data_IF_240920283060
#
_entry.id   IF_240920283060
#
_cell.length_a   1.000
_cell.length_b   1.000
_cell.length_c   1.000
_cell.angle_alpha   90.00
_cell.angle_beta   90.00
_cell.angle_gamma   90.00
#
_symmetry.space_group_name_H-M   'P 1'
#
loop_
_entity.id
_entity.type
_entity.pdbx_description
1 polymer ?
#
# COMPACT_ATOMS: atom_id res chain seq x y z
N UNK A 1 -19.86 1.63 -17.58
CA UNK A 1 -19.53 1.63 -15.94
C UNK A 1 -19.31 -0.18 -15.93
N UNK A 2 -18.12 -0.14 -16.42
CA UNK A 2 -17.51 -1.61 -16.66
C UNK A 2 -16.13 -2.18 -15.52
N UNK A 3 -16.86 -2.79 -14.67
CA UNK A 3 -16.42 -3.89 -13.93
C UNK A 3 -14.78 -3.92 -14.05
N UNK A 4 -13.95 -3.43 -13.47
CA UNK A 4 -12.45 -3.72 -13.38
C UNK A 4 -12.27 -5.02 -12.68
N UNK A 5 -12.90 -5.93 -13.14
CA UNK A 5 -12.27 -7.64 -12.03
C UNK A 5 -10.49 -7.17 -11.69
N UNK A 6 -10.46 -7.07 -10.62
CA UNK A 6 -8.73 -7.50 -10.36
C UNK A 6 -8.47 -8.91 -11.14
N UNK A 7 -7.71 -8.93 -12.26
CA UNK A 7 -7.37 -10.43 -12.72
C UNK A 7 -6.34 -10.73 -11.48
N UNK A 8 -6.84 -11.85 -10.67
CA UNK A 8 -5.82 -12.42 -10.00
C UNK A 8 -4.60 -12.79 -10.74
N UNK A 9 -3.15 -12.82 -10.49
CA UNK A 9 -2.23 -13.36 -10.71
C UNK A 9 -2.28 -14.97 -11.31
N UNK A 10 -2.90 -15.82 -10.53
CA UNK A 10 -2.97 -17.22 -11.12
C UNK A 10 -3.78 -16.91 -12.24
N UNK A 11 -4.51 -16.32 -12.99
CA UNK A 11 -5.25 -16.24 -14.20
C UNK A 11 -4.39 -16.14 -15.01
N UNK A 12 -3.45 -15.37 -15.05
CA UNK A 12 -2.29 -15.17 -16.17
C UNK A 12 -1.23 -16.30 -15.93
N UNK A 13 -0.94 -17.36 -15.67
CA UNK A 13 0.46 -18.27 -15.32
C UNK A 13 -0.31 -19.37 -16.20
N UNK A 14 0.64 -19.91 -16.59
CA UNK A 14 0.88 -21.58 -17.53
C UNK A 14 0.82 -22.40 -15.92
N UNK A 15 0.20 -23.14 -15.39
CA UNK A 15 -0.08 -24.42 -14.59
C UNK A 15 1.30 -25.75 -15.30
N UNK A 16 2.09 -25.50 -16.07
CA UNK A 16 2.83 -25.90 -16.29
C UNK A 16 4.48 -25.70 -16.15
N UNK A 17 4.55 -24.53 -16.69
CA UNK A 17 5.76 -23.62 -16.48
C UNK A 17 6.03 -23.07 -15.24
N UNK A 18 4.61 -22.73 -14.96
CA UNK A 18 4.53 -21.65 -13.55
C UNK A 18 4.67 -20.31 -13.92
N UNK A 19 4.83 -19.75 -15.09
CA UNK A 19 5.25 -18.36 -15.52
C UNK A 19 4.26 -17.94 -16.18
N UNK A 20 3.78 -16.39 -16.74
CA UNK A 20 3.01 -15.69 -17.02
C UNK A 20 2.89 -16.28 -18.43
N UNK A 21 1.81 -17.03 -19.16
CA UNK A 21 1.47 -17.18 -20.15
C UNK A 21 2.35 -16.51 -21.57
N UNK A 22 2.92 -17.59 -22.43
CA UNK A 22 3.25 -16.88 -24.13
C UNK A 22 2.68 -17.94 -25.02
N UNK A 23 2.07 -17.00 -25.85
CA UNK A 23 1.30 -17.87 -27.20
C UNK A 23 0.35 -18.49 -26.17
N UNK A 24 -0.96 -18.17 -25.15
CA UNK A 24 -1.63 -18.90 -24.40
C UNK A 24 -2.61 -19.77 -25.82
N UNK A 25 -3.03 -20.72 -25.34
CA UNK A 25 -3.88 -21.55 -26.05
C UNK A 25 -5.05 -22.20 -24.98
N UNK A 26 -6.30 -21.99 -25.91
CA UNK A 26 -7.21 -22.59 -24.92
C UNK A 26 -7.90 -24.02 -25.33
N UNK A 27 -7.43 -25.30 -24.42
CA UNK A 27 -7.94 -26.76 -24.91
C UNK A 27 -9.39 -26.73 -24.86
N UNK A 28 -10.31 -28.45 -25.51
CA UNK A 28 -11.19 -28.15 -25.36
C UNK A 28 -12.32 -28.16 -24.04
N UNK A 29 -11.38 -28.67 -22.66
CA UNK A 29 -12.31 -28.81 -21.43
C UNK A 29 -12.36 -26.86 -21.03
N UNK A 30 -11.54 -26.08 -22.24
CA UNK A 30 -11.50 -24.62 -21.41
C UNK A 30 -10.16 -24.17 -20.27
N UNK A 31 -9.46 -24.87 -20.21
CA UNK A 31 -8.08 -24.70 -19.68
C UNK A 31 -7.26 -24.13 -20.49
N UNK A 32 -6.55 -23.28 -20.15
CA UNK A 32 -5.27 -22.42 -20.73
C UNK A 32 -3.71 -22.56 -20.47
N UNK A 33 -3.37 -23.18 -21.59
CA UNK A 33 -1.65 -23.00 -20.93
C UNK A 33 -0.65 -22.42 -22.22
N UNK A 34 0.50 -22.32 -22.16
CA UNK A 34 1.33 -21.84 -23.00
C UNK A 34 1.16 -22.76 -24.52
N UNK A 35 1.47 -22.41 -25.44
CA UNK A 35 1.92 -23.39 -26.95
C UNK A 35 2.37 -24.30 -26.50
N UNK A 36 3.76 -23.91 -26.73
CA UNK A 36 4.94 -24.87 -25.99
C UNK A 36 4.84 -26.13 -25.20
N UNK A 37 4.17 -24.90 -24.07
CA UNK A 37 4.16 -26.27 -22.87
C UNK A 37 3.32 -27.18 -23.24
N UNK A 38 1.90 -27.02 -23.67
CA UNK A 38 0.90 -28.55 -23.75
C UNK A 38 1.29 -28.69 -25.07
N UNK A 39 2.22 -28.69 -25.99
CA UNK A 39 2.24 -29.02 -26.99
C UNK A 39 3.77 -30.32 -26.65
N UNK A 40 4.26 -29.87 -25.57
CA UNK A 40 5.42 -30.57 -25.39
C UNK A 40 5.02 -31.59 -24.18
N UNK A 41 4.01 -31.29 -23.42
CA UNK A 41 3.25 -32.38 -22.53
C UNK A 41 2.38 -33.33 -23.11
N UNK A 42 1.90 -33.19 -24.32
CA UNK A 42 1.56 -34.25 -25.37
C UNK A 42 2.03 -34.94 -26.02
N UNK A 43 3.95 -34.45 -26.43
CA UNK A 43 4.64 -35.29 -26.70
C UNK A 43 5.48 -36.62 -26.19
N UNK A 44 4.92 -36.29 -25.40
CA UNK A 44 5.70 -36.86 -23.69
C UNK A 44 4.74 -38.23 -23.36
N UNK A 45 3.58 -37.66 -22.96
CA UNK A 45 2.26 -37.92 -22.83
C UNK A 45 1.53 -39.37 -23.33
N UNK A 46 1.07 -40.62 -23.30
CA UNK A 46 0.69 -41.43 -23.87
C UNK A 46 -0.65 -41.43 -24.44
N UNK A 47 -1.14 -40.00 -23.93
CA UNK A 47 -2.74 -40.16 -24.37
C UNK A 47 -2.60 -38.41 -24.44
N UNK A 48 -3.52 -37.50 -24.97
CA UNK A 48 -3.89 -36.30 -25.25
C UNK A 48 -4.99 -36.37 -24.42
N UNK A 49 -4.25 -35.75 -23.17
CA UNK A 49 -5.68 -35.32 -21.58
C UNK A 49 -5.08 -33.54 -21.26
N UNK A 50 -5.97 -33.30 -20.38
CA UNK A 50 -5.94 -31.73 -19.91
C UNK A 50 -4.59 -32.39 -18.83
N UNK A 51 -3.56 -31.50 -18.63
CA UNK A 51 -2.93 -31.83 -17.76
C UNK A 51 -3.47 -31.27 -15.89
N UNK A 52 -4.74 -30.06 -15.99
CA UNK A 52 -5.62 -30.08 -15.03
C UNK A 52 -6.38 -30.88 -14.48
N UNK A 53 -7.26 -31.07 -15.41
CA UNK A 53 -8.81 -31.43 -14.85
C UNK A 53 -8.85 -33.43 -15.78
N UNK A 54 -7.68 -33.40 -15.93
CA UNK A 54 -7.66 -34.95 -16.51
C UNK A 54 -8.37 -34.94 -17.42
N UNK A 55 -8.92 -34.49 -18.53
CA UNK A 55 -10.07 -34.71 -19.42
C UNK A 55 -9.23 -35.24 -20.37
N UNK A 56 -9.71 -36.28 -21.58
CA UNK A 56 -8.78 -37.19 -22.12
C UNK A 56 -9.33 -36.71 -23.84
N UNK A 57 -8.57 -36.66 -24.67
CA UNK A 57 -9.16 -36.60 -26.32
C UNK A 57 -9.07 -37.53 -26.81
N UNK A 58 -9.83 -38.18 -28.18
CA UNK A 58 -9.48 -38.71 -28.62
C UNK A 58 -8.22 -38.71 -29.94
N UNK A 59 -8.18 -37.72 -30.30
CA UNK A 59 -7.41 -37.42 -30.69
C UNK A 59 -6.45 -36.24 -31.00
N UNK A 60 -5.44 -35.67 -31.14
CA UNK A 60 -4.60 -34.13 -30.73
C UNK A 60 -5.65 -33.01 -30.71
N UNK A 61 -6.23 -32.14 -29.85
CA UNK A 61 -6.73 -30.89 -30.24
C UNK A 61 -6.31 -30.06 -31.09
N UNK A 62 -7.00 -29.41 -31.87
CA UNK A 62 -6.28 -28.62 -32.78
C UNK A 62 -6.72 -26.97 -31.66
N UNK A 63 -5.61 -26.68 -31.49
CA UNK A 63 -5.40 -25.53 -30.85
C UNK A 63 -4.72 -24.36 -31.41
N UNK A 64 -5.49 -22.90 -31.42
CA UNK A 64 -5.32 -21.53 -31.67
C UNK A 64 -4.79 -20.57 -30.84
N UNK A 65 -4.03 -19.88 -30.87
CA UNK A 65 -3.75 -18.77 -29.68
C UNK A 65 -4.97 -17.72 -29.55
N UNK A 66 -4.91 -17.95 -27.96
CA UNK A 66 -6.13 -17.07 -28.02
C UNK A 66 -5.83 -15.62 -27.40
N UNK A 67 -6.21 -14.74 -28.57
CA UNK A 67 -5.75 -13.73 -28.74
C UNK A 67 -6.09 -12.73 -27.33
N UNK A 68 -6.66 -12.80 -27.08
CA UNK A 68 -7.33 -11.53 -25.99
C UNK A 68 -6.02 -12.29 -24.86
N UNK A 69 -6.18 -13.76 -24.41
CA UNK A 69 -5.53 -13.81 -23.21
C UNK A 69 -4.37 -13.26 -23.05
N UNK A 70 -3.30 -13.52 -24.77
CA UNK A 70 -2.12 -13.45 -25.18
C UNK A 70 -2.03 -11.59 -24.91
N UNK A 71 -2.87 -10.88 -25.42
CA UNK A 71 -2.82 -9.65 -25.06
C UNK A 71 -2.68 -8.83 -23.38
N UNK A 72 -3.79 -10.01 -22.54
CA UNK A 72 -3.32 -9.56 -21.17
C UNK A 72 -2.66 -10.19 -20.39
N UNK A 73 -1.66 -11.14 -21.33
CA UNK A 73 -0.42 -11.65 -20.35
C UNK A 73 0.41 -10.50 -21.03
N UNK A 74 0.59 -10.03 -22.14
CA UNK A 74 1.60 -8.95 -22.83
C UNK A 74 1.77 -7.92 -21.67
N UNK A 75 0.48 -7.05 -21.58
CA UNK A 75 0.25 -6.33 -20.60
C UNK A 75 0.61 -6.28 -19.51
N UNK A 76 0.05 -7.47 -18.96
CA UNK A 76 1.00 -8.29 -17.58
C UNK A 76 2.33 -8.34 -17.37
N UNK A 77 3.26 -8.68 -18.19
CA UNK A 77 4.71 -8.56 -18.78
C UNK A 77 4.79 -7.40 -18.07
N UNK A 78 4.65 -6.02 -19.20
CA UNK A 78 5.08 -5.10 -19.04
C UNK A 78 4.79 -4.24 -17.93
N UNK A 79 3.84 -4.72 -17.12
CA UNK A 79 3.95 -4.10 -15.90
C UNK A 79 4.84 -4.29 -14.80
N UNK A 80 4.62 -6.23 -15.10
CA UNK A 80 5.86 -6.99 -14.27
C UNK A 80 7.13 -6.17 -14.01
N UNK A 81 7.67 -5.82 -15.86
CA UNK A 81 8.75 -5.63 -15.50
C UNK A 81 9.27 -3.97 -15.51
N UNK A 82 8.54 -3.07 -15.65
CA UNK A 82 7.89 -1.94 -14.83
C UNK A 82 8.63 -2.08 -13.11
N UNK A 83 7.85 -2.97 -12.54
CA UNK A 83 8.05 -3.18 -11.48
C UNK A 83 9.52 -3.39 -10.99
N UNK A 84 10.03 -4.68 -12.09
CA UNK A 84 11.01 -4.92 -11.52
C UNK A 84 12.18 -3.93 -11.87
N UNK A 85 12.13 -2.87 -12.60
CA UNK A 85 13.12 -1.89 -12.69
C UNK A 85 12.91 -0.83 -11.15
N UNK A 86 14.67 -1.09 -10.51
CA UNK A 86 15.17 -0.07 -9.50
C UNK A 86 14.88 1.47 -9.86
N UNK A 87 14.65 2.34 -8.88
CA UNK A 87 14.57 3.54 -8.86
C UNK A 87 15.86 4.29 -9.98
N UNK A 88 16.85 3.42 -9.71
CA UNK A 88 18.08 3.95 -10.56
C UNK A 88 18.11 3.69 -12.16
N UNK A 89 17.29 2.59 -12.57
CA UNK A 89 17.54 2.35 -14.02
C UNK A 89 16.18 3.27 -14.72
N UNK A 90 15.03 3.44 -13.84
CA UNK A 90 14.00 4.34 -14.26
C UNK A 90 14.90 5.82 -14.65
N UNK A 91 15.86 6.14 -13.27
CA UNK A 91 16.14 7.51 -13.52
C UNK A 91 16.90 7.57 -14.91
N UNK A 92 17.85 6.71 -15.12
CA UNK A 92 18.95 6.53 -16.33
C UNK A 92 18.22 6.44 -17.96
N UNK A 93 17.01 5.68 -17.95
CA UNK A 93 15.95 5.69 -19.21
C UNK A 93 15.38 7.16 -19.04
N UNK A 94 15.07 8.16 -18.31
CA UNK A 94 14.73 9.19 -18.51
C UNK A 94 15.70 10.44 -18.62
N UNK A 95 16.70 9.91 -18.28
CA UNK A 95 18.08 10.63 -18.81
C UNK A 95 18.19 10.77 -20.19
N UNK A 96 18.40 9.32 -20.61
CA UNK A 96 18.50 8.87 -22.02
C UNK A 96 17.52 9.21 -22.85
N UNK A 97 16.57 9.42 -22.81
CA UNK A 97 15.46 9.58 -23.36
C UNK A 97 15.51 11.30 -23.99
N UNK A 98 15.34 12.11 -22.64
CA UNK A 98 15.88 13.21 -22.75
C UNK A 98 16.98 14.52 -23.43
N UNK A 99 18.59 13.48 -23.42
CA UNK A 99 19.62 13.08 -24.13
C UNK A 99 19.33 13.27 -25.68
N UNK A 100 18.37 12.06 -26.04
CA UNK A 100 18.07 12.00 -27.45
C UNK A 100 17.49 13.18 -28.06
N UNK A 101 16.29 13.91 -26.96
CA UNK A 101 15.27 14.47 -27.55
C UNK A 101 16.41 16.25 -27.66
N UNK A 102 17.16 16.29 -26.72
CA UNK A 102 17.97 17.50 -26.76
C UNK A 102 18.95 17.44 -28.26
N UNK A 103 19.82 16.20 -28.75
CA UNK A 103 20.32 15.91 -29.63
C UNK A 103 19.24 16.57 -30.87
N UNK A 104 18.60 15.49 -30.47
CA UNK A 104 17.60 16.33 -31.98
C UNK A 104 16.90 17.88 -32.38
N UNK A 105 16.94 18.30 -31.17
CA UNK A 105 16.33 19.85 -30.83
C UNK A 105 18.05 20.69 -31.49
N UNK A 106 19.36 20.24 -31.02
CA UNK A 106 20.19 20.79 -31.39
C UNK A 106 20.56 20.60 -32.85
N UNK A 107 20.44 19.67 -33.38
CA UNK A 107 20.54 19.50 -34.74
C UNK A 107 19.69 20.55 -35.67
N UNK A 108 18.58 20.77 -35.30
CA UNK A 108 17.70 21.42 -36.02
C UNK A 108 17.72 22.85 -36.17
N UNK A 109 18.31 23.34 -34.48
CA UNK A 109 18.76 24.42 -34.59
C UNK A 109 20.09 24.88 -35.60
N UNK A 110 20.67 23.64 -35.78
CA UNK A 110 22.32 24.08 -36.59
C UNK A 110 21.72 24.43 -37.73
N UNK A 111 20.62 23.60 -38.30
CA UNK A 111 20.41 23.43 -39.50
C UNK A 111 19.44 24.62 -39.95
N UNK A 112 18.94 25.24 -38.92
CA UNK A 112 17.84 26.65 -38.93
C UNK A 112 19.21 27.33 -38.97
N UNK A 113 20.11 27.88 -38.08
CA UNK A 113 21.69 28.74 -38.10
C UNK A 113 22.36 28.74 -39.36
N UNK A 114 22.26 27.72 -39.86
CA UNK A 114 22.82 27.57 -41.61
C UNK A 114 22.24 28.19 -42.57
N UNK A 115 20.55 27.61 -42.77
CA UNK A 115 20.14 28.57 -43.54
C UNK A 115 19.89 30.26 -43.26
N UNK A 116 19.67 30.42 -42.38
CA UNK A 116 19.91 31.90 -41.94
C UNK A 116 21.15 32.49 -42.69
N UNK A 117 22.12 32.15 -42.36
CA UNK A 117 23.51 32.51 -42.32
C UNK A 117 24.06 32.72 -44.21
N UNK A 118 23.16 31.78 -44.33
CA UNK A 118 23.40 31.69 -46.18
C UNK A 118 21.96 33.05 -46.81
N UNK A 119 21.09 32.59 -46.01
CA UNK A 119 19.94 33.80 -46.37
C UNK A 119 20.99 35.59 -46.13
N UNK A 120 21.18 35.19 -45.01
CA UNK A 120 22.06 37.00 -44.59
C UNK A 120 23.02 36.87 -45.43
N UNK A 121 24.31 36.05 -46.08
CA UNK A 121 24.90 36.52 -47.18
C UNK A 121 24.58 36.18 -48.49
N UNK A 122 23.00 36.02 -49.33
CA UNK A 122 22.76 36.52 -50.14
C UNK A 122 22.04 38.07 -50.48
N UNK A 123 21.60 38.01 -49.07
CA UNK A 123 21.10 39.26 -48.83
C UNK A 123 22.38 40.40 -49.13
N UNK A 124 23.33 40.12 -48.45
CA UNK A 124 24.30 41.35 -48.46
C UNK A 124 24.89 41.25 -49.87
N UNK A 125 24.91 40.34 -50.65
CA UNK A 125 25.18 39.86 -52.11
C UNK A 125 24.48 40.80 -53.25
N UNK A 126 23.25 41.09 -52.67
CA UNK A 126 22.09 41.76 -53.46
C UNK A 126 22.62 43.04 -53.15
N UNK A 127 22.34 43.41 -51.83
CA UNK A 127 22.84 44.87 -51.65
C UNK A 127 24.00 45.83 -51.98
N UNK A 128 25.34 44.56 -52.25
CA UNK A 128 26.34 45.08 -52.76
C UNK A 128 25.81 45.53 -54.42
N UNK A 129 25.03 44.35 -54.91
CA UNK A 129 25.23 44.68 -56.71
C UNK A 129 23.92 45.62 -56.78
N UNK A 130 23.24 45.89 -56.01
CA UNK A 130 22.34 46.98 -56.11
C UNK A 130 22.89 48.35 -55.61
N UNK A 131 24.39 48.30 -55.41
CA UNK A 131 24.95 49.63 -54.95
C UNK A 131 26.10 49.93 -56.01
N UNK A 132 26.06 49.03 -57.34
CA UNK A 132 27.09 49.11 -58.70
C UNK A 132 26.18 49.66 -59.79
N UNK A 133 26.57 50.26 -60.81
CA UNK A 133 26.31 50.58 -61.54
C UNK A 133 25.15 49.76 -62.30
N UNK A 134 24.28 50.08 -63.40
CA UNK A 134 23.19 49.48 -63.51
C UNK A 134 23.26 48.66 -64.82
N UNK A 135 24.80 48.83 -65.62
CA UNK A 135 24.83 47.68 -66.51
C UNK A 135 24.88 46.31 -65.84
N UNK A 136 25.99 45.98 -64.85
CA UNK A 136 26.74 45.73 -63.74
C UNK A 136 25.28 44.46 -62.88
N UNK A 137 24.31 45.58 -62.46
CA UNK A 137 23.10 45.19 -61.39
C UNK A 137 22.42 44.34 -62.94
N UNK A 138 21.78 44.79 -63.91
CA UNK A 138 21.30 43.93 -65.44
C UNK A 138 22.05 42.73 -65.48
N UNK A 139 22.99 42.22 -65.34
CA UNK A 139 24.14 41.38 -65.67
C UNK A 139 24.01 40.52 -64.47
N UNK A 140 23.93 40.85 -63.09
CA UNK A 140 24.52 40.00 -61.83
C UNK A 140 23.22 39.62 -61.68
N UNK A 141 22.14 40.50 -61.35
CA UNK A 141 21.11 40.24 -61.07
C UNK A 141 20.18 38.89 -61.25
N UNK A 142 20.38 38.57 -62.51
CA UNK A 142 19.56 36.82 -63.13
C UNK A 142 20.27 35.86 -62.13
N UNK A 143 21.37 35.77 -61.67
CA UNK A 143 22.00 34.97 -61.06
C UNK A 143 21.86 34.36 -59.79
N UNK A 144 21.90 36.03 -59.24
CA UNK A 144 21.17 36.02 -57.65
C UNK A 144 19.18 35.80 -57.51
N UNK A 145 18.84 36.24 -58.59
CA UNK A 145 17.30 36.28 -58.07
C UNK A 145 17.01 34.60 -58.16
N UNK A 146 17.96 34.04 -58.78
CA UNK A 146 17.27 32.25 -57.93
C UNK A 146 16.65 32.45 -56.83
N UNK A 147 15.65 32.07 -56.46
CA UNK A 147 15.10 31.43 -54.73
C UNK A 147 16.56 30.13 -53.91
N UNK A 148 17.03 30.55 -53.33
CA UNK A 148 17.22 28.96 -52.36
C UNK A 148 16.40 28.10 -52.03
N UNK A 149 17.04 26.89 -51.91
CA UNK A 149 16.17 25.99 -51.97
C UNK A 149 15.86 25.66 -50.44
N UNK A 150 15.34 26.70 -49.99
CA UNK A 150 14.83 26.28 -48.45
C UNK A 150 14.21 25.41 -47.71
N UNK A 151 14.53 24.32 -46.79
CA UNK A 151 13.90 23.71 -46.44
C UNK A 151 12.57 23.80 -45.87
N UNK A 152 11.30 23.67 -46.39
CA UNK A 152 10.00 23.51 -45.54
C UNK A 152 9.35 23.03 -44.07
N UNK A 153 9.44 23.93 -43.07
CA UNK A 153 9.74 23.91 -41.85
C UNK A 153 8.45 24.18 -41.31
N UNK A 154 7.30 23.84 -41.96
CA UNK A 154 6.04 24.70 -41.46
C UNK A 154 5.08 22.61 -40.72
N UNK A 155 5.97 21.81 -41.28
CA UNK A 155 5.58 20.46 -40.29
C UNK A 155 6.68 20.22 -39.65
N UNK A 156 8.09 20.52 -39.38
CA UNK A 156 8.62 20.27 -38.12
C UNK A 156 8.26 20.93 -36.69
N UNK A 157 7.50 20.09 -36.13
CA UNK A 157 7.37 20.01 -34.66
C UNK A 157 8.61 19.36 -33.97
N UNK A 158 8.92 20.29 -33.07
CA UNK A 158 9.80 20.00 -31.94
C UNK A 158 8.73 19.33 -30.92
N UNK A 159 8.30 18.26 -30.78
CA UNK A 159 7.41 17.76 -29.41
C UNK A 159 8.15 18.63 -28.20
N UNK A 160 7.54 19.95 -27.74
CA UNK A 160 7.72 20.99 -26.24
C UNK A 160 7.07 20.13 -25.60
N UNK A 161 5.82 18.99 -25.53
CA UNK A 161 5.38 17.88 -24.48
C UNK A 161 6.02 16.96 -23.88
N UNK A 162 6.84 16.74 -24.47
CA UNK A 162 7.49 15.19 -24.47
C UNK A 162 8.10 14.58 -22.59
N UNK A 163 8.49 15.68 -22.61
CA UNK A 163 9.72 15.05 -21.19
C UNK A 163 8.93 15.96 -19.94
N UNK A 164 9.27 17.05 -19.81
CA UNK A 164 8.32 17.34 -18.27
C UNK A 164 7.02 17.26 -17.84
N UNK A 165 6.10 17.41 -18.64
CA UNK A 165 4.85 17.78 -18.82
C UNK A 165 4.47 16.05 -18.39
N UNK A 166 4.45 15.34 -19.41
CA UNK A 166 4.14 14.24 -19.53
C UNK A 166 5.00 13.33 -18.36
N UNK A 167 6.13 13.61 -18.43
CA UNK A 167 6.97 12.23 -16.97
C UNK A 167 6.13 12.38 -15.83
N UNK A 168 5.72 14.26 -15.27
CA UNK A 168 5.14 14.49 -13.80
C UNK A 168 4.20 13.79 -14.00
N UNK A 169 3.19 14.06 -15.26
CA UNK A 169 1.63 13.50 -14.91
C UNK A 169 1.43 11.70 -14.77
N UNK A 170 3.15 11.34 -15.80
CA UNK A 170 3.26 9.99 -15.09
C UNK A 170 3.60 9.55 -14.11
N UNK A 171 4.71 10.34 -13.38
CA UNK A 171 4.76 10.20 -11.99
C UNK A 171 3.82 10.78 -10.90
N UNK A 172 3.13 11.70 -10.86
CA UNK A 172 1.90 12.11 -10.21
C UNK A 172 0.82 10.99 -9.96
N UNK A 173 0.47 10.48 -11.43
CA UNK A 173 -0.48 9.35 -11.73
C UNK A 173 -0.02 8.32 -10.94
N UNK A 174 1.34 7.44 -11.10
CA UNK A 174 1.97 6.18 -10.44
C UNK A 174 2.17 6.42 -8.83
N UNK A 175 2.42 8.03 -8.19
CA UNK A 175 2.22 7.92 -7.07
C UNK A 175 1.07 7.98 -6.52
N UNK A 176 -0.35 8.56 -6.91
CA UNK A 176 -1.83 8.38 -6.73
C UNK A 176 -2.28 6.76 -6.74
N UNK A 177 -1.90 6.21 -8.06
CA UNK A 177 -2.16 4.41 -8.03
C UNK A 177 -1.43 3.95 -6.76
N UNK A 178 -0.62 4.05 -6.49
CA UNK A 178 0.67 3.40 -5.26
C UNK A 178 -0.16 3.56 -4.20
N UNK A 179 -0.63 5.02 -3.50
CA UNK A 179 -1.35 5.66 -3.13
C UNK A 179 -2.57 4.32 -2.65
N UNK A 180 -3.54 4.78 -3.55
CA UNK A 180 -4.93 3.93 -3.71
C UNK A 180 -4.90 2.22 -3.55
N UNK A 181 -3.82 1.59 -4.21
CA UNK A 181 -3.19 0.34 -3.84
C UNK A 181 -2.69 0.11 -2.47
N UNK A 182 -1.84 1.22 -1.74
CA UNK A 182 -1.47 0.38 -0.36
C UNK A 182 -2.93 1.14 0.76
N UNK A 183 -3.37 2.12 0.14
CA UNK A 183 -4.93 2.19 1.05
C UNK A 183 -5.89 0.90 1.14
N UNK A 184 -5.97 0.33 0.29
CA UNK A 184 -6.75 -0.67 -0.55
C UNK A 184 -6.17 -2.00 0.08
N UNK A 185 -4.66 -2.56 0.38
CA UNK A 185 -4.33 -3.35 1.06
C UNK A 185 -4.13 -3.25 2.59
N UNK A 186 -3.84 -2.10 2.99
CA UNK A 186 -4.45 -1.22 5.03
C UNK A 186 -5.43 -2.04 5.03
N UNK A 187 -6.87 -1.44 4.18
CA UNK A 187 -8.07 -1.64 4.76
C UNK A 187 -8.36 -2.88 4.14
N UNK A 188 -7.59 -3.88 3.83
CA UNK A 188 -7.82 -5.24 3.83
C UNK A 188 -7.17 -6.12 5.00
N UNK A 189 -6.45 -5.53 6.08
CA UNK A 189 -5.45 -5.71 6.82
C UNK A 189 -6.73 -5.48 8.37
N UNK A 190 -6.90 -4.82 8.58
CA UNK A 190 -8.11 -4.34 9.77
C UNK A 190 -9.55 -5.63 8.88
N UNK A 191 -9.81 -5.66 8.05
CA UNK A 191 -10.82 -6.75 7.31
C UNK A 191 -10.16 -7.95 7.82
N UNK A 192 -9.45 -8.30 7.62
CA UNK A 192 -8.67 -9.65 7.93
C UNK A 192 -8.24 -10.18 9.69
N UNK A 193 -7.66 -9.06 9.77
CA UNK A 193 -7.67 -8.76 11.53
C UNK A 193 -9.49 -9.21 12.45
N UNK A 194 -10.36 -8.51 11.69
CA UNK A 194 -11.47 -8.85 12.25
C UNK A 194 -12.24 -10.46 12.08
N UNK A 195 -11.60 -11.27 11.01
CA UNK A 195 -12.18 -12.30 11.15
C UNK A 195 -12.04 -12.57 12.00
N UNK A 196 -11.01 -12.81 13.46
CA UNK A 196 -10.57 -13.20 14.72
C UNK A 196 -10.97 -12.99 15.59
N UNK A 197 -12.24 -12.04 14.99
CA UNK A 197 -12.58 -11.70 16.46
C UNK A 197 -13.38 -12.33 17.37
N UNK A 198 -13.22 -12.26 18.40
CA UNK A 198 -12.79 -12.86 20.18
C UNK A 198 -14.17 -11.97 20.91
N UNK A 199 -14.64 -12.66 22.01
CA UNK A 199 -15.48 -11.66 22.48
C UNK A 199 -14.21 -11.98 24.16
N UNK A 200 -13.82 -10.26 24.44
CA UNK A 200 -13.47 -10.20 25.54
C UNK A 200 -14.29 -9.45 26.81
N UNK A 201 -13.83 -10.15 28.31
CA UNK A 201 -15.05 -9.48 29.32
C UNK A 201 -13.69 -9.72 29.73
N UNK A 202 -13.70 -8.21 31.00
CA UNK A 202 -13.33 -8.04 31.97
C UNK A 202 -13.10 -9.07 33.31
N UNK A 203 -11.87 -9.41 34.08
CA UNK A 203 -11.66 -10.05 34.88
C UNK A 203 -12.08 -9.40 36.09
N UNK A 204 -12.98 -9.69 36.98
CA UNK A 204 -13.07 -9.02 38.15
C UNK A 204 -11.93 -9.47 39.26
N UNK A 205 -11.52 -10.17 39.60
CA UNK A 205 -10.28 -10.67 40.27
C UNK A 205 -9.20 -10.19 40.05
N UNK A 206 -9.11 -9.19 38.77
CA UNK A 206 -7.81 -8.43 38.56
C UNK A 206 -7.89 -7.15 38.70
N UNK A 207 -9.21 -6.38 38.80
CA UNK A 207 -9.57 -5.45 38.60
C UNK A 207 -9.10 -4.82 39.90
N UNK A 208 -8.03 -3.31 39.78
CA UNK A 208 -8.02 -2.71 40.63
C UNK A 208 -9.00 -1.94 41.79
N UNK A 209 -8.61 -1.60 42.57
CA UNK A 209 -10.10 -1.31 43.73
C UNK A 209 -10.65 -0.01 42.98
N UNK A 210 -10.31 1.36 42.75
CA UNK A 210 -10.45 2.44 41.91
C UNK A 210 -11.15 1.75 40.48
N UNK A 211 -11.53 0.52 40.21
CA UNK A 211 -12.09 0.70 38.79
C UNK A 211 -13.49 0.25 39.63
N UNK A 212 -14.57 0.31 38.13
CA UNK A 212 -15.66 0.28 38.63
C UNK A 212 -16.25 -1.09 37.01
N UNK A 213 -16.35 -2.04 37.09
CA UNK A 213 -16.95 -2.89 36.14
C UNK A 213 -18.21 -2.73 35.96
N UNK A 214 -18.89 -2.65 34.58
CA UNK A 214 -20.52 -2.55 34.30
C UNK A 214 -20.49 -4.60 34.79
N UNK A 215 -22.07 -5.11 34.81
CA UNK A 215 -22.08 -6.61 34.83
C UNK A 215 -22.14 -7.13 33.97
N UNK A 216 -22.11 -6.89 32.44
CA UNK A 216 -21.73 -7.74 31.85
C UNK A 216 -20.35 -7.92 31.38
N UNK A 217 -19.20 -7.14 32.28
CA UNK A 217 -17.73 -7.09 32.29
C UNK A 217 -17.48 -6.44 31.05
N UNK A 218 -18.22 -5.82 30.09
CA UNK A 218 -17.30 -5.23 28.79
C UNK A 218 -17.12 -3.75 29.01
N UNK A 219 -17.65 -3.38 30.50
CA UNK A 219 -17.13 -1.52 30.52
C UNK A 219 -16.26 -1.25 31.42
N UNK A 220 -15.50 -0.54 31.62
CA UNK A 220 -14.63 -0.08 33.05
C UNK A 220 -14.57 1.47 33.00
N UNK A 221 -14.51 2.24 34.32
CA UNK A 221 -14.76 3.14 34.55
C UNK A 221 -13.96 3.15 35.86
N UNK A 222 -12.88 4.76 36.13
CA UNK A 222 -12.55 5.01 36.99
C UNK A 222 -13.52 5.86 38.26
N UNK A 223 -13.37 4.72 39.58
CA UNK A 223 -14.55 5.51 40.06
C UNK A 223 -14.56 6.86 40.48
N UNK A 224 -13.40 7.05 41.14
CA UNK A 224 -12.83 8.57 41.76
C UNK A 224 -13.05 7.79 43.34
N UNK A 225 -13.23 6.62 44.02
CA UNK A 225 -13.62 6.34 44.88
C UNK A 225 -13.31 5.01 45.27
N UNK A 226 -12.30 4.70 46.65
CA UNK A 226 -11.74 3.02 46.87
C UNK A 226 -12.86 2.63 47.07
N UNK A 227 -12.97 1.16 45.97
CA UNK A 227 -14.03 0.33 47.04
C UNK A 227 -13.29 -0.64 47.82
N UNK A 228 -14.16 -1.39 48.65
CA UNK A 228 -13.61 -2.28 49.72
C UNK A 228 -13.60 -4.14 48.80
N UNK A 229 -12.77 -3.96 48.00
CA UNK A 229 -12.67 -5.48 47.79
C UNK A 229 -12.37 -5.90 48.00
N UNK A 230 -12.89 -7.73 48.79
CA UNK A 230 -11.95 -8.90 49.50
C UNK A 230 -10.28 -9.20 48.28
N UNK A 231 -9.40 -8.65 49.33
CA UNK A 231 -8.00 -9.09 48.72
C UNK A 231 -7.36 -10.24 48.08
N UNK A 232 -7.33 -10.39 46.54
CA UNK A 232 -7.04 -11.28 45.82
C UNK A 232 -5.46 -11.27 45.60
N UNK A 233 -5.11 -12.89 45.31
CA UNK A 233 -3.50 -12.29 45.13
C UNK A 233 -3.13 -11.84 43.31
N UNK A 234 -4.15 -12.13 42.64
CA UNK A 234 -4.42 -11.61 41.18
C UNK A 234 -4.86 -10.49 40.41
N UNK A 235 -4.98 -9.60 41.69
CA UNK A 235 -5.60 -7.82 41.62
C UNK A 235 -4.63 -7.16 42.01
N UNK A 236 -4.58 -6.11 41.23
CA UNK A 236 -3.25 -5.10 40.97
C UNK A 236 -3.98 -4.14 42.43
N UNK A 237 -3.15 -4.30 43.23
CA UNK A 237 -2.79 -3.09 43.95
C UNK A 237 -3.22 -1.64 43.82
N UNK A 238 -1.94 -0.82 43.61
CA UNK A 238 -1.56 0.51 43.28
C UNK A 238 -1.75 0.68 42.04
N UNK A 239 -1.69 0.00 41.25
CA UNK A 239 -1.85 0.54 39.36
C UNK A 239 -2.83 0.38 39.13
N UNK A 240 -3.71 1.22 38.63
CA UNK A 240 -5.10 1.28 37.84
C UNK A 240 -5.31 0.48 36.78
N UNK A 241 -4.92 -1.32 37.02
CA UNK A 241 -5.33 -1.85 35.72
C UNK A 241 -6.38 -2.95 35.82
N UNK A 242 -6.60 -3.64 34.98
CA UNK A 242 -7.55 -4.49 34.87
C UNK A 242 -7.42 -5.30 33.73
N UNK A 243 -7.58 -6.76 34.10
CA UNK A 243 -7.18 -8.03 32.69
C UNK A 243 -8.23 -8.31 32.16
N UNK A 244 -8.07 -8.60 31.05
CA UNK A 244 -9.05 -9.59 30.25
C UNK A 244 -9.37 -11.11 30.91
N UNK A 245 -10.37 -11.60 31.15
CA UNK A 245 -10.49 -12.94 31.71
C UNK A 245 -10.18 -14.22 30.49
N UNK A 246 -10.30 -13.57 29.20
CA UNK A 246 -9.94 -14.58 27.94
C UNK A 246 -8.36 -14.36 28.36
N UNK A 247 -7.90 -15.25 27.64
CA UNK A 247 -6.12 -15.56 27.99
C UNK A 247 -5.59 -16.55 26.44
N UNK A 248 -4.93 -16.19 25.62
CA UNK A 248 -4.44 -16.44 24.53
C UNK A 248 -3.27 -17.66 24.66
N UNK A 249 -3.10 -18.74 24.36
CA UNK A 249 -1.57 -19.50 24.25
C UNK A 249 -1.40 -19.77 22.95
N UNK A 250 -2.05 -19.66 21.95
CA UNK A 250 -2.02 -19.91 20.59
C UNK A 250 -3.32 -19.10 19.71
N UNK A 251 -3.10 -19.01 18.10
CA UNK A 251 -4.10 -18.24 17.16
C UNK A 251 -3.90 -16.91 17.17
N UNK A 252 -4.79 -16.26 16.23
CA UNK A 252 -5.17 -15.28 16.08
C UNK A 252 -6.46 -14.59 16.75
N UNK A 253 -6.11 -13.64 17.35
CA UNK A 253 -7.19 -12.62 17.93
C UNK A 253 -7.48 -11.27 17.83
N UNK A 254 -8.62 -10.53 17.78
CA UNK A 254 -8.85 -9.43 17.49
C UNK A 254 -10.10 -9.14 18.42
N UNK A 255 -9.84 -8.10 18.94
CA UNK A 255 -11.33 -7.41 19.39
C UNK A 255 -11.29 -5.87 19.49
N UNK A 256 -11.98 -5.23 20.18
CA UNK A 256 -12.29 -3.50 19.15
C UNK A 256 -12.36 -3.34 21.11
N UNK A 257 -12.34 -1.60 21.34
CA UNK A 257 -11.93 -0.99 22.21
C UNK A 257 -12.55 0.47 22.36
N UNK A 258 -13.50 0.81 22.87
CA UNK A 258 -13.61 2.23 22.91
C UNK A 258 -13.43 2.73 23.95
N UNK A 259 -12.24 4.04 23.28
CA UNK A 259 -11.73 4.82 24.43
C UNK A 259 -12.04 6.27 24.58
N UNK A 260 -13.28 6.09 23.46
CA UNK A 260 -13.92 8.07 23.54
C UNK A 260 -12.84 8.98 23.61
N UNK A 261 -13.46 9.88 24.16
CA UNK A 261 -12.48 11.09 24.17
C UNK A 261 -11.82 11.29 25.73
N UNK A 262 -11.31 10.25 26.17
CA UNK A 262 -10.03 9.81 27.01
C UNK A 262 -8.55 10.41 26.64
N UNK A 263 -8.27 11.32 27.49
CA UNK A 263 -6.46 11.55 27.21
C UNK A 263 -5.39 10.88 27.59
N UNK A 264 -6.05 9.87 29.06
CA UNK A 264 -4.79 9.31 29.57
C UNK A 264 -5.35 7.81 30.02
N UNK A 265 -4.87 6.66 29.36
CA UNK A 265 -5.09 5.53 28.72
C UNK A 265 -3.98 4.72 28.01
N UNK A 266 -3.96 2.91 28.19
CA UNK A 266 -2.93 2.39 28.08
C UNK A 266 -4.05 1.06 27.67
N UNK A 267 -3.60 0.18 26.51
CA UNK A 267 -4.61 -0.62 26.08
C UNK A 267 -3.58 -1.96 25.38
N UNK A 268 -4.03 -3.08 25.43
CA UNK A 268 -2.99 -3.81 24.71
C UNK A 268 -3.13 -5.60 25.37
N UNK A 269 -1.96 -6.00 25.34
CA UNK A 269 -1.90 -7.37 25.85
C UNK A 269 -1.29 -7.39 27.18
N UNK A 270 -0.80 -8.08 28.01
CA UNK A 270 0.13 -8.37 28.96
C UNK A 270 0.15 -9.98 29.20
N UNK A 271 1.59 -10.57 29.86
CA UNK A 271 1.80 -11.45 30.06
C UNK A 271 0.68 -11.83 31.35
N UNK A 272 0.71 -13.33 31.26
CA UNK A 272 -0.48 -13.68 32.69
C UNK A 272 0.47 -13.68 34.10
N UNK A 273 1.74 -13.95 33.79
CA UNK A 273 2.48 -13.98 34.90
C UNK A 273 3.50 -12.44 35.54
N UNK A 274 2.47 -11.72 35.09
CA UNK A 274 3.18 -9.84 35.05
C UNK A 274 2.48 -9.38 36.93
N UNK A 275 3.63 -8.73 37.28
CA UNK A 275 3.35 -8.30 38.90
C UNK A 275 2.05 -7.66 38.95
N UNK A 276 1.46 -8.10 39.95
CA UNK A 276 0.15 -7.32 40.54
C UNK A 276 0.31 -6.47 41.46
N UNK A 277 1.83 -6.34 42.47
CA UNK A 277 2.06 -6.08 43.75
C UNK A 277 2.70 -4.79 43.51
N UNK A 278 2.36 -3.01 43.91
CA UNK A 278 3.07 -2.18 44.01
C UNK A 278 3.34 -1.29 42.37
N UNK A 279 4.22 -0.73 42.51
CA UNK A 279 4.77 -0.03 41.45
C UNK A 279 4.87 -0.98 40.04
N UNK A 280 4.02 -0.02 39.37
CA UNK A 280 4.26 -1.36 37.79
C UNK A 280 5.04 -0.53 36.89
N UNK A 281 6.17 -0.93 35.98
CA UNK A 281 6.27 -0.20 35.01
C UNK A 281 6.09 -0.62 33.69
N UNK A 282 4.95 -0.09 32.71
CA UNK A 282 4.38 -0.56 31.40
C UNK A 282 5.16 -0.50 30.66
N UNK A 283 6.54 -1.78 30.37
CA UNK A 283 6.76 -2.30 28.89
C UNK A 283 7.28 -3.50 28.36
N UNK A 284 7.68 -3.48 27.60
CA UNK A 284 7.90 -4.51 26.56
C UNK A 284 8.97 -5.79 27.04
N UNK A 285 9.95 -5.07 27.91
CA UNK A 285 10.53 -5.55 29.28
C UNK A 285 10.22 -6.47 30.34
N UNK A 286 8.68 -5.88 30.27
CA UNK A 286 8.21 -5.95 31.83
C UNK A 286 6.53 -7.04 31.60
N UNK A 287 6.84 -7.44 30.24
CA UNK A 287 5.65 -8.85 29.50
C UNK A 287 4.46 -7.58 29.50
N UNK A 288 4.75 -6.23 28.65
CA UNK A 288 3.45 -5.22 28.46
C UNK A 288 3.79 -5.13 26.97
N UNK A 289 2.76 -5.11 26.08
CA UNK A 289 2.48 -4.26 24.44
C UNK A 289 1.32 -3.83 24.21
N UNK A 290 1.20 -2.10 24.48
CA UNK A 290 0.28 -1.79 25.01
C UNK A 290 0.44 -0.49 23.96
N UNK A 291 -0.88 -0.37 23.18
CA UNK A 291 -0.85 1.45 22.78
C UNK A 291 -0.71 2.42 23.99
N UNK A 292 -0.31 3.27 23.81
CA UNK A 292 -0.69 4.41 25.09
C UNK A 292 -1.68 5.86 24.46
N UNK A 293 -2.29 6.67 25.06
CA UNK A 293 -2.52 7.58 25.05
C UNK A 293 -2.06 8.54 26.60
N UNK A 294 -1.15 9.63 26.65
CA UNK A 294 -0.57 10.71 28.07
C UNK A 294 -1.04 11.51 27.55
N UNK A 295 -1.65 12.31 28.71
CA UNK A 295 -2.21 13.81 28.46
C UNK A 295 -1.01 14.81 28.47
N UNK A 296 -0.77 15.46 27.75
CA UNK A 296 0.27 16.09 27.31
C UNK A 296 1.67 15.92 26.57
N UNK A 297 1.56 14.19 26.37
CA UNK A 297 3.06 13.72 25.70
C UNK A 297 2.38 13.03 24.39
N UNK A 298 0.82 12.61 23.95
CA UNK A 298 0.24 12.26 22.74
C UNK A 298 0.74 10.50 23.24
N UNK A 299 0.29 10.09 22.00
CA UNK A 299 0.36 8.65 21.57
C UNK A 299 2.20 8.09 21.93
N UNK A 300 1.99 6.85 22.98
CA UNK A 300 3.57 6.14 22.44
C UNK A 300 3.14 4.41 22.60
N UNK A 301 3.64 3.94 22.21
CA UNK A 301 4.06 2.41 22.58
C UNK A 301 5.05 2.09 23.79
N UNK A 302 4.78 0.92 24.50
CA UNK A 302 5.44 0.28 25.60
C UNK A 302 6.65 -0.67 25.50
N UNK A 303 7.51 -0.05 24.28
CA UNK A 303 8.64 -0.16 23.88
C UNK A 303 9.74 0.17 25.18
N UNK A 304 10.89 -0.44 25.14
CA UNK A 304 11.83 0.05 25.91
C UNK A 304 13.02 0.75 25.56
N UNK A 305 13.56 2.14 24.80
CA UNK A 305 12.75 2.88 25.65
C UNK A 305 11.29 2.98 24.81
N UNK A 306 10.03 3.85 25.61
CA UNK A 306 9.21 4.04 24.82
C UNK A 306 8.88 4.80 23.60
N UNK A 307 8.41 4.29 23.18
CA UNK A 307 8.01 5.20 21.35
C UNK A 307 7.16 5.95 21.11
N UNK A 308 7.11 7.09 20.95
CA UNK A 308 6.16 7.84 21.06
C UNK A 308 6.14 8.06 19.27
N UNK A 309 4.63 8.50 18.87
CA UNK A 309 4.03 8.30 17.99
C UNK A 309 2.97 9.39 17.17
N UNK A 310 3.28 9.27 15.92
CA UNK A 310 2.23 10.71 15.73
C UNK A 310 1.02 10.28 14.90
N UNK A 311 -0.01 10.32 15.27
CA UNK A 311 -1.14 10.47 14.55
C UNK A 311 -1.66 11.34 14.26
N UNK A 312 -2.33 11.10 12.49
CA UNK A 312 -3.19 12.37 12.07
C UNK A 312 -4.25 12.61 12.96
N UNK A 313 -5.16 11.32 13.26
CA UNK A 313 -6.45 11.91 13.95
C UNK A 313 -6.38 10.94 15.14
N UNK A 314 -7.30 11.51 15.75
CA UNK A 314 -7.36 10.60 17.86
C UNK A 314 -8.08 9.82 17.29
N UNK A 315 -7.85 8.47 17.29
CA UNK A 315 -9.07 7.17 17.61
C UNK A 315 -9.78 7.37 18.64
N UNK A 316 -11.26 7.03 18.44
CA UNK A 316 -12.17 6.65 19.11
C UNK A 316 -12.59 5.71 19.49
N UNK A 317 -12.17 4.65 18.86
CA UNK A 317 -12.31 3.28 19.09
C UNK A 317 -10.69 2.59 18.48
N UNK A 318 -10.24 1.38 19.10
CA UNK A 318 -8.86 1.01 18.54
C UNK A 318 -9.27 -0.18 18.74
N UNK A 319 -8.93 -1.15 17.35
CA UNK A 319 -8.58 -2.76 16.99
C UNK A 319 -7.51 -3.24 17.74
N UNK A 320 -7.50 -3.91 18.07
CA UNK A 320 -6.40 -4.79 18.99
C UNK A 320 -6.21 -6.29 18.49
N UNK A 321 -4.97 -6.89 17.64
CA UNK A 321 -5.07 -7.57 16.80
C UNK A 321 -3.75 -8.58 17.24
N UNK A 322 -3.93 -9.69 18.02
CA UNK A 322 -2.49 -10.77 18.23
C UNK A 322 -2.61 -11.82 16.92
N UNK A 323 -1.49 -12.21 16.74
CA UNK A 323 -1.08 -13.11 16.45
C UNK A 323 -0.08 -13.92 17.12
N UNK A 324 -0.70 -15.00 18.08
CA UNK A 324 0.50 -15.90 18.91
C UNK A 324 1.61 -16.60 18.35
N UNK A 325 1.27 -16.90 17.45
CA UNK A 325 2.61 -17.96 16.30
C UNK A 325 3.64 -16.62 15.83
N UNK A 326 3.21 -15.74 15.27
CA UNK A 326 4.00 -15.00 14.35
C UNK A 326 5.08 -13.70 15.58
N UNK A 327 4.31 -13.91 16.67
CA UNK A 327 4.60 -13.14 17.91
C UNK A 327 3.82 -11.61 17.06
N UNK A 328 2.54 -11.34 16.99
CA UNK A 328 2.48 -9.70 16.57
C UNK A 328 1.80 -9.09 17.29
N UNK A 329 1.60 -8.59 17.56
CA UNK A 329 0.47 -7.22 18.32
C UNK A 329 0.33 -5.58 17.46
N UNK A 330 -0.45 -5.71 16.89
CA UNK A 330 -1.12 -4.86 16.20
C UNK A 330 -1.99 -4.11 16.67
N UNK A 331 -2.13 -2.80 16.65
CA UNK A 331 -3.14 -1.98 16.93
C UNK A 331 -3.98 -0.85 15.49
N UNK A 332 -4.87 -0.96 15.36
CA UNK A 332 -5.78 -0.14 14.33
C UNK A 332 -6.71 0.98 14.54
N UNK A 333 -6.88 2.04 13.84
CA UNK A 333 -7.99 3.09 14.41
C UNK A 333 -9.02 2.53 13.59
N UNK A 334 -10.15 1.80 14.09
CA UNK A 334 -11.18 0.98 13.72
C UNK A 334 -12.23 1.97 12.75
N UNK A 335 -11.92 3.50 13.08
CA UNK A 335 -12.96 4.29 12.36
C UNK A 335 -12.19 4.48 10.96
N UNK A 336 -10.68 5.42 10.83
CA UNK A 336 -9.72 5.45 9.99
C UNK A 336 -9.26 4.29 8.91
N UNK A 337 -9.63 3.18 9.56
CA UNK A 337 -9.03 1.65 8.90
C UNK A 337 -7.88 1.72 8.95
N UNK A 338 -6.85 2.66 9.23
CA UNK A 338 -5.75 2.48 9.46
C UNK A 338 -4.40 1.38 10.47
N UNK A 339 -4.04 1.39 9.95
CA UNK A 339 -2.68 0.68 10.69
C UNK A 339 -1.84 1.65 12.13
N UNK A 340 -1.84 1.55 13.23
CA UNK A 340 -1.09 2.57 14.07
C UNK A 340 -0.01 1.97 14.47
N UNK A 341 0.39 0.93 14.72
CA UNK A 341 1.56 0.25 15.40
C UNK A 341 1.52 -1.60 15.49
N UNK A 342 3.07 -1.85 15.33
CA UNK A 342 2.66 -3.47 15.27
C UNK A 342 4.34 -3.55 16.54
N UNK A 343 3.45 -4.70 17.47
CA UNK A 343 5.16 -5.49 18.40
C UNK A 343 5.26 -6.34 17.48
N UNK A 344 6.89 -6.54 17.48
CA UNK A 344 6.92 -8.12 17.25
C UNK A 344 7.76 -8.47 18.85
N UNK A 345 7.24 -9.82 19.12
CA UNK A 345 7.53 -10.36 20.17
C UNK A 345 7.40 -11.75 19.84
N UNK A 346 8.25 -12.64 21.41
CA UNK A 346 8.47 -13.71 21.26
C UNK A 346 7.31 -14.26 22.42
N UNK A 347 6.32 -15.02 22.45
CA UNK A 347 5.17 -15.38 23.51
C UNK A 347 5.98 -16.77 23.65
N UNK A 348 6.47 -16.92 25.07
CA UNK A 348 6.28 -18.21 25.83
C UNK A 348 5.58 -18.72 26.99
N UNK A 349 4.63 -17.62 27.37
CA UNK A 349 3.39 -17.69 28.31
C UNK A 349 2.02 -17.44 27.89
N UNK A 350 1.27 -17.60 28.35
CA UNK A 350 -0.61 -17.12 28.32
C UNK A 350 -0.54 -15.93 28.51
N UNK A 351 -0.82 -14.44 27.15
CA UNK A 351 -1.40 -13.75 27.43
C UNK A 351 -2.82 -12.75 27.53
N UNK A 352 -2.98 -12.11 27.75
CA UNK A 352 -3.86 -11.20 28.08
C UNK A 352 -4.44 -10.19 27.61
N UNK A 353 -5.90 -9.88 27.04
CA UNK A 353 -5.96 -8.21 27.60
C UNK A 353 -5.86 -7.72 28.65
N UNK A 354 -5.18 -6.42 28.11
CA UNK A 354 -4.75 -5.24 29.24
C UNK A 354 -5.42 -4.25 29.40
N UNK A 355 -5.96 -3.41 30.34
CA UNK A 355 -6.55 -2.11 29.94
C UNK A 355 -6.06 -1.54 31.43
N UNK A 356 -5.54 -0.40 31.42
CA UNK A 356 -4.83 0.57 32.23
C UNK A 356 -5.58 1.98 31.98
N UNK A 357 -6.12 2.48 33.35
CA UNK A 357 -7.09 3.87 33.62
C UNK A 357 -6.36 4.75 34.39
N UNK A 358 -5.88 6.25 33.89
CA UNK A 358 -5.04 6.84 34.72
C UNK A 358 -6.19 7.48 35.73
N UNK A 359 -6.03 8.18 36.86
CA UNK A 359 -6.83 8.66 37.45
C UNK A 359 -7.18 9.68 37.64
N UNK A 360 -6.76 10.68 36.59
CA UNK A 360 -6.70 12.36 36.63
C UNK A 360 -8.00 12.82 35.35
N UNK A 361 -8.04 11.77 34.27
CA UNK A 361 -9.43 12.33 33.87
C UNK A 361 -10.96 12.37 34.39
N UNK A 362 -11.35 13.28 33.88
CA UNK A 362 -12.71 13.27 34.27
C UNK A 362 -13.49 12.28 34.21
N UNK A 363 -14.05 12.20 35.71
CA UNK A 363 -14.59 10.39 36.38
C UNK A 363 -15.98 9.66 35.52
N UNK A 364 -16.41 10.29 34.12
CA UNK A 364 -17.42 9.92 33.74
C UNK A 364 -17.19 9.57 32.09
N UNK A 365 -15.92 9.38 31.77
CA UNK A 365 -16.04 8.39 30.28
C UNK A 365 -15.26 7.09 30.38
N UNK A 366 -16.11 6.19 30.03
CA UNK A 366 -16.07 4.56 30.26
C UNK A 366 -15.35 3.92 28.83
N UNK A 367 -14.25 3.80 29.44
CA UNK A 367 -13.62 2.41 28.46
C UNK A 367 -14.57 1.25 28.36
N UNK A 368 -15.25 0.83 26.63
CA UNK A 368 -15.83 -0.31 26.20
C UNK A 368 -15.21 -1.83 25.31
N UNK A 369 -15.35 -2.48 25.94
CA UNK A 369 -15.04 -3.61 25.03
C UNK A 369 -15.99 -4.01 23.73
N UNK A 370 -16.23 -3.74 22.38
CA UNK A 370 -17.30 -3.61 22.08
C UNK A 370 -17.70 -5.19 21.83
N UNK A 371 -18.69 -5.46 21.78
CA UNK A 371 -18.86 -6.98 21.38
C UNK A 371 -18.93 -7.30 20.12
N UNK A 372 -18.31 -8.56 19.40
CA UNK A 372 -18.34 -9.35 18.43
C UNK A 372 -19.54 -9.41 17.93
N UNK A 373 -19.96 -9.00 16.14
CA UNK A 373 -20.95 -8.82 15.59
C UNK A 373 -21.89 -7.87 15.66
N UNK A 374 -22.05 -6.98 16.34
CA UNK A 374 -22.85 -5.37 15.91
C UNK A 374 -22.33 -4.63 15.23
N UNK A 375 -22.70 -4.68 13.53
CA UNK A 375 -22.92 -3.67 12.72
C UNK A 375 -23.83 -2.48 13.31
N UNK A 376 -22.84 -1.28 13.48
CA UNK A 376 -22.74 -0.36 14.68
C UNK A 376 -24.47 -0.04 13.48
N UNK A 377 -25.55 0.32 14.07
CA UNK A 377 -26.47 0.71 13.92
C UNK A 377 -26.60 1.82 14.66
N UNK A 378 -26.24 3.06 13.63
CA UNK A 378 -26.22 4.74 13.72
C UNK A 378 -27.71 5.08 12.97
N UNK A 379 -28.64 5.12 14.04
CA UNK A 379 -29.72 5.64 13.93
C UNK A 379 -29.33 6.74 14.12
N UNK A 380 -29.00 7.04 12.54
CA UNK A 380 -29.65 8.95 12.20
C UNK A 380 -30.74 9.37 12.73
N UNK A 381 -30.47 10.27 13.75
CA UNK A 381 -31.60 10.94 14.33
C UNK A 381 -31.53 12.27 14.34
#
# INVERSE_FOLDING_TARGET
MAATGNLSEEQVHCSICLDVFTNPVSIPCGHNFCQNCILGYWKTSPLYQCPMCKKSFYKRPDISVNTVLREIAEQFKQIRDVRSWSQAELVVAIEEKQRQTERRAQGLISELEQEISELKRRNADLENVARTDHIHFLQSFPALCTPPSVKDWSETSVPTDTCVGMIRRTVCHLEATLTEMIDKLLENEITKAQKYSVDVTLDPDTANPWLQLSQDRRQVRHLGAWQDLPDHPDRFDTVVIVLGREGFTSGRHYWEVQVGDKDDWYIGVARSSVNRKGRISVSTTQGYWALALKKGQGYRVSTAPALQLSLESKPKRVGVYVDYEEGQVSFYDVKARTHIYTFEASFTERIRPFFYLYCCDKASETMVISPVGEKSLIKQS
#
